data_IF_114420878819
#
_entry.id   IF_114420878819
#
_cell.length_a   1.000
_cell.length_b   1.000
_cell.length_c   1.000
_cell.angle_alpha   90.00
_cell.angle_beta   90.00
_cell.angle_gamma   90.00
#
_symmetry.space_group_name_H-M   'P 1'
#
loop_
_entity.id
_entity.type
_entity.pdbx_description
1 polymer ?
#
# COMPACT_ATOMS: atom_id res chain seq x y z
N UNK A 1 -9.76 1.56 -62.05
CA UNK A 1 -9.70 2.22 -60.91
C UNK A 1 -8.05 2.43 -60.50
N UNK A 2 -7.39 3.16 -59.57
CA UNK A 2 -6.27 3.30 -59.66
C UNK A 2 -5.67 2.62 -58.13
N UNK A 3 -4.58 2.00 -58.23
CA UNK A 3 -4.40 0.93 -57.59
C UNK A 3 -3.39 1.48 -56.09
N UNK A 4 -3.35 2.72 -56.13
CA UNK A 4 -3.38 3.24 -54.87
C UNK A 4 -4.40 3.51 -53.79
N UNK A 5 -6.19 3.67 -55.12
CA UNK A 5 -7.30 4.28 -53.67
C UNK A 5 -7.41 2.48 -52.68
N UNK A 6 -7.14 1.58 -53.75
CA UNK A 6 -7.13 0.28 -53.45
C UNK A 6 -6.51 -0.23 -51.95
N UNK A 7 -4.64 0.05 -51.97
CA UNK A 7 -4.23 0.27 -50.70
C UNK A 7 -4.25 0.82 -49.69
N UNK A 8 -5.12 1.99 -49.86
CA UNK A 8 -5.34 2.87 -48.97
C UNK A 8 -6.49 2.65 -48.40
N UNK A 9 -7.53 2.00 -48.36
CA UNK A 9 -8.59 1.00 -48.03
C UNK A 9 -8.21 -0.45 -47.76
N UNK A 10 -7.75 -0.92 -47.75
CA UNK A 10 -7.18 -2.10 -46.99
C UNK A 10 -6.01 -1.95 -45.53
N UNK A 11 -5.41 -0.81 -46.22
CA UNK A 11 -4.62 -0.30 -44.63
C UNK A 11 -5.46 0.44 -43.19
N UNK A 12 -6.98 1.08 -44.24
CA UNK A 12 -7.97 1.10 -42.98
C UNK A 12 -8.37 0.25 -42.58
N UNK A 13 -9.13 -0.93 -43.23
CA UNK A 13 -9.90 -2.10 -42.94
C UNK A 13 -8.49 -3.06 -41.77
N UNK A 14 -7.96 -2.67 -42.59
CA UNK A 14 -6.50 -3.74 -41.06
C UNK A 14 -6.49 -2.76 -40.13
N UNK A 15 -6.23 -1.75 -40.05
CA UNK A 15 -6.52 -0.67 -38.97
C UNK A 15 -7.48 -0.95 -37.74
N UNK A 16 -8.54 -0.86 -38.48
CA UNK A 16 -9.93 -1.02 -38.08
C UNK A 16 -10.00 -2.50 -37.43
N UNK A 17 -9.31 -3.67 -37.95
CA UNK A 17 -9.89 -5.03 -37.51
C UNK A 17 -8.48 -5.26 -36.48
N UNK A 18 -6.93 -4.57 -36.70
CA UNK A 18 -6.00 -4.71 -35.87
C UNK A 18 -6.07 -3.94 -34.32
N UNK A 19 -6.14 -2.96 -34.55
CA UNK A 19 -6.57 -2.46 -33.19
C UNK A 19 -7.64 -2.74 -32.18
N UNK A 20 -8.62 -3.20 -32.63
CA UNK A 20 -9.43 -3.95 -31.71
C UNK A 20 -9.40 -4.97 -31.10
N UNK A 21 -8.61 -5.71 -32.04
CA UNK A 21 -8.03 -7.32 -31.60
C UNK A 21 -6.82 -7.15 -30.76
N UNK A 22 -5.91 -5.96 -30.45
CA UNK A 22 -4.72 -5.96 -29.88
C UNK A 22 -4.95 -5.60 -28.78
N UNK A 23 -6.47 -4.76 -28.82
CA UNK A 23 -6.76 -4.14 -27.76
C UNK A 23 -7.68 -5.24 -26.37
N UNK A 24 -8.59 -6.01 -27.33
CA UNK A 24 -8.77 -7.11 -26.40
C UNK A 24 -7.55 -8.49 -26.38
N UNK A 25 -6.86 -8.68 -27.07
CA UNK A 25 -5.66 -9.25 -27.17
C UNK A 25 -5.38 -8.72 -25.51
N UNK A 26 -4.58 -7.75 -25.68
CA UNK A 26 -4.37 -7.33 -24.39
C UNK A 26 -4.78 -6.79 -22.99
N UNK A 27 -6.21 -7.04 -23.24
CA UNK A 27 -7.48 -6.89 -22.34
C UNK A 27 -7.75 -8.82 -22.00
N UNK A 28 -7.23 -9.64 -22.76
CA UNK A 28 -7.12 -10.81 -22.18
C UNK A 28 -5.95 -11.44 -21.45
N UNK A 29 -4.90 -10.76 -22.43
CA UNK A 29 -3.59 -11.46 -21.60
C UNK A 29 -3.43 -10.81 -20.29
N UNK A 30 -3.75 -9.80 -19.85
CA UNK A 30 -3.59 -8.93 -18.56
C UNK A 30 -4.82 -9.60 -17.69
N UNK A 31 -6.15 -10.05 -18.49
CA UNK A 31 -7.14 -10.81 -17.29
C UNK A 31 -6.41 -12.37 -16.68
N UNK A 32 -5.69 -13.05 -17.57
CA UNK A 32 -5.90 -14.39 -17.85
C UNK A 32 -4.48 -15.33 -17.58
N UNK A 33 -3.39 -14.28 -17.33
CA UNK A 33 -1.91 -14.91 -17.62
C UNK A 33 -1.18 -14.81 -15.93
N UNK A 34 -1.88 -14.23 -15.00
CA UNK A 34 -1.34 -13.85 -13.58
C UNK A 34 -0.71 -15.41 -12.71
N UNK A 35 0.48 -15.93 -12.82
CA UNK A 35 0.03 -16.81 -11.43
C UNK A 35 -0.35 -16.06 -9.79
N UNK A 36 -1.39 -16.92 -9.54
CA UNK A 36 -1.88 -16.80 -8.17
C UNK A 36 -0.66 -16.03 -7.40
N UNK A 37 0.70 -16.50 -7.37
CA UNK A 37 1.40 -16.10 -6.18
C UNK A 37 2.13 -14.67 -6.49
N UNK A 38 1.89 -14.01 -7.70
CA UNK A 38 2.38 -12.54 -8.28
C UNK A 38 1.54 -11.57 -8.25
N UNK A 39 0.26 -11.88 -7.80
CA UNK A 39 -1.22 -11.26 -8.11
C UNK A 39 -1.39 -9.78 -7.30
N UNK A 40 -0.98 -9.40 -6.21
CA UNK A 40 -1.29 -8.42 -5.52
C UNK A 40 -0.18 -6.87 -5.57
N UNK A 41 1.22 -7.29 -5.94
CA UNK A 41 2.37 -6.38 -6.44
C UNK A 41 2.37 -5.81 -7.08
N UNK A 42 1.59 -6.25 -8.44
CA UNK A 42 0.71 -5.88 -10.12
C UNK A 42 -0.04 -4.60 -9.57
N UNK A 43 -0.68 -4.14 -8.46
CA UNK A 43 -1.03 -2.85 -7.99
C UNK A 43 -0.73 -2.01 -7.48
N UNK A 44 0.86 -2.29 -7.22
CA UNK A 44 1.38 -1.17 -6.48
C UNK A 44 2.65 -1.07 -7.05
N UNK A 45 2.38 0.44 -7.52
CA UNK A 45 3.66 1.08 -8.27
C UNK A 45 4.77 0.88 -7.94
N UNK A 46 5.54 0.53 -8.72
CA UNK A 46 7.00 -0.06 -8.82
C UNK A 46 8.25 1.50 -8.33
N UNK A 47 7.63 2.58 -8.21
CA UNK A 47 8.70 3.56 -7.71
C UNK A 47 7.67 3.89 -6.52
N UNK A 48 6.79 3.51 -5.48
CA UNK A 48 7.14 3.56 -3.84
C UNK A 48 7.73 3.47 -2.91
N UNK A 49 7.49 4.35 -2.19
CA UNK A 49 8.73 4.81 -1.41
C UNK A 49 7.94 3.71 0.18
N UNK A 50 7.22 2.85 0.04
CA UNK A 50 6.95 2.57 1.32
C UNK A 50 6.05 1.41 0.73
N UNK A 51 6.36 -0.05 0.98
CA UNK A 51 5.77 -1.36 0.69
C UNK A 51 5.54 -2.04 2.02
N UNK A 52 4.49 -2.35 2.25
CA UNK A 52 3.87 -3.08 3.60
C UNK A 52 3.12 -4.17 3.22
N UNK A 53 3.49 -5.89 4.14
CA UNK A 53 2.69 -6.78 3.85
C UNK A 53 2.37 -6.95 5.58
N UNK A 54 0.93 -7.14 5.53
CA UNK A 54 0.64 -7.14 7.15
C UNK A 54 -0.29 -8.27 6.89
N UNK A 55 0.13 -10.10 7.70
CA UNK A 55 -0.60 -10.94 7.38
C UNK A 55 -1.32 -11.16 9.05
N UNK A 56 -2.69 -11.15 8.85
CA UNK A 56 -3.73 -10.76 10.30
C UNK A 56 -5.17 -11.84 10.36
N UNK A 57 -4.92 -12.74 11.09
CA UNK A 57 -5.84 -13.58 11.06
C UNK A 57 -6.26 -14.52 9.37
N UNK A 58 -5.29 -15.07 8.87
CA UNK A 58 -5.59 -15.63 7.82
C UNK A 58 -5.81 -14.51 6.81
N UNK A 59 -5.17 -12.90 6.72
CA UNK A 59 -5.89 -12.50 5.93
C UNK A 59 -4.37 -11.55 5.59
N UNK A 60 -3.91 -11.08 4.52
CA UNK A 60 -2.86 -10.55 3.81
C UNK A 60 -3.48 -9.29 3.24
N UNK A 61 -2.51 -8.02 3.62
CA UNK A 61 -2.93 -6.55 3.61
C UNK A 61 -2.01 -6.21 2.81
N UNK A 62 -1.54 -5.45 1.65
CA UNK A 62 -0.95 -4.91 1.27
C UNK A 62 -1.01 -3.09 0.84
N UNK A 63 0.37 -2.54 2.30
CA UNK A 63 0.00 -1.31 2.19
C UNK A 63 1.49 -0.46 1.18
N UNK A 64 0.58 0.57 0.97
CA UNK A 64 2.00 0.79 -0.20
C UNK A 64 2.09 2.83 -0.23
N UNK A 65 2.78 3.47 0.21
CA UNK A 65 2.87 4.83 -0.50
C UNK A 65 3.64 5.39 -2.10
N UNK A 66 3.17 5.64 -2.91
CA UNK A 66 3.90 6.79 -3.63
C UNK A 66 3.45 8.17 -3.78
N UNK A 67 4.64 8.31 -4.16
CA UNK A 67 4.64 10.29 -3.48
C UNK A 67 3.60 10.89 -3.10
N UNK A 68 3.96 10.18 -1.26
CA UNK A 68 3.14 10.82 -0.44
C UNK A 68 1.60 10.75 -0.02
N UNK A 69 1.35 9.77 -1.49
CA UNK A 69 -0.19 9.10 -0.89
C UNK A 69 -0.35 7.64 -0.66
N UNK A 70 -1.14 6.81 -0.20
CA UNK A 70 -1.35 6.01 0.51
C UNK A 70 -2.18 5.32 -0.36
N UNK A 71 -2.35 3.93 -0.67
CA UNK A 71 -2.99 2.75 -0.99
C UNK A 71 -2.86 1.47 -0.22
N UNK A 72 -4.14 0.44 -0.12
CA UNK A 72 -3.58 -0.85 0.25
C UNK A 72 -4.60 -1.56 -0.63
N UNK A 73 -4.07 -2.79 -1.33
CA UNK A 73 -4.21 -3.58 -1.44
C UNK A 73 -4.95 -5.31 -0.90
N UNK A 74 -6.03 -5.09 -0.83
CA UNK A 74 -6.64 -6.52 0.24
C UNK A 74 -7.37 -7.54 -1.09
N UNK A 75 -7.10 -8.42 -0.82
CA UNK A 75 -7.95 -10.11 -1.04
C UNK A 75 -9.37 -9.93 -1.11
N UNK A 76 -10.29 -9.98 -1.71
CA UNK A 76 -11.49 -9.67 -1.95
C UNK A 76 -12.66 -10.71 -0.67
N UNK A 77 -11.54 -11.92 -0.68
CA UNK A 77 -12.31 -12.79 0.11
C UNK A 77 -11.52 -12.16 1.55
N UNK A 78 -10.86 -11.60 1.86
CA UNK A 78 -10.93 -10.64 3.11
C UNK A 78 -11.93 -9.55 3.36
N UNK A 79 -12.40 -9.20 2.63
CA UNK A 79 -13.72 -8.43 3.18
C UNK A 79 -15.27 -9.02 3.18
N UNK A 80 -15.06 -10.47 2.93
CA UNK A 80 -16.42 -10.91 3.31
C UNK A 80 -17.21 -10.75 4.72
N UNK A 81 -16.61 -9.93 5.36
CA UNK A 81 -16.95 -9.19 7.03
C UNK A 81 -17.90 -7.67 6.55
N UNK A 82 -17.78 -7.41 5.53
CA UNK A 82 -18.90 -6.32 5.20
C UNK A 82 -20.34 -6.55 5.79
N UNK A 83 -20.77 -5.67 6.27
CA UNK A 83 -22.29 -6.07 7.27
C UNK A 83 -22.52 -6.42 6.44
N UNK A 84 -23.76 -7.44 6.37
CA UNK A 84 -24.82 -8.34 5.59
C UNK A 84 -26.38 -7.10 5.28
N UNK A 85 -26.49 -6.04 5.91
CA UNK A 85 -27.23 -5.17 5.50
C UNK A 85 -26.43 -4.02 4.89
N UNK A 86 -25.50 -3.75 4.52
CA UNK A 86 -25.14 -3.07 3.31
C UNK A 86 -25.90 -3.46 1.90
N UNK A 87 -27.32 -2.83 1.53
CA UNK A 87 -27.67 -2.98 0.49
C UNK A 87 -26.61 -1.98 -1.09
N UNK A 88 -26.29 -2.52 -1.91
CA UNK A 88 -25.57 -1.99 -2.82
C UNK A 88 -26.97 -1.04 -3.28
N UNK A 89 -26.98 0.06 -3.72
CA UNK A 89 -27.80 0.91 -4.47
C UNK A 89 -27.37 1.53 -6.29
N UNK A 90 -28.28 1.07 -6.97
CA UNK A 90 -27.72 1.72 -8.28
C UNK A 90 -27.91 3.31 -8.70
N UNK A 91 -28.19 4.03 -7.51
CA UNK A 91 -27.88 5.13 -7.93
C UNK A 91 -26.89 5.56 -6.73
N UNK A 92 -26.47 6.72 -6.74
CA UNK A 92 -25.18 7.52 -5.94
C UNK A 92 -25.87 7.46 -4.26
N UNK A 93 -26.07 6.93 -3.96
CA UNK A 93 -27.20 6.04 -2.48
C UNK A 93 -25.98 6.80 -1.63
N UNK A 94 -26.25 7.38 -0.45
CA UNK A 94 -25.45 7.46 0.79
C UNK A 94 -25.93 6.28 1.75
N UNK A 95 -24.54 6.04 1.86
CA UNK A 95 -24.51 4.92 2.63
C UNK A 95 -25.04 5.02 3.78
N UNK A 96 -26.52 4.77 4.20
CA UNK A 96 -27.23 4.85 5.13
C UNK A 96 -27.43 3.31 6.03
N UNK A 97 -26.00 3.51 6.87
CA UNK A 97 -26.00 2.30 8.26
C UNK A 97 -26.87 3.13 8.74
N UNK A 98 -28.33 2.43 9.00
CA UNK A 98 -29.08 2.58 10.32
C UNK A 98 -28.69 2.13 11.48
N UNK A 99 -27.24 2.08 11.75
CA UNK A 99 -26.36 1.68 13.07
C UNK A 99 -25.45 2.72 13.68
N UNK A 100 -25.63 3.01 15.30
CA UNK A 100 -24.71 4.04 15.63
C UNK A 100 -23.51 4.68 15.34
N UNK A 101 -23.37 5.50 15.17
CA UNK A 101 -22.05 6.35 14.71
C UNK A 101 -21.17 5.76 14.03
N UNK A 102 -21.55 4.61 12.89
CA UNK A 102 -20.36 3.92 12.11
C UNK A 102 -19.43 4.79 11.19
N UNK A 103 -18.57 3.96 10.74
CA UNK A 103 -17.56 5.01 9.67
C UNK A 103 -18.16 5.56 8.52
N UNK A 104 -19.02 4.92 7.97
CA UNK A 104 -19.83 5.19 6.43
C UNK A 104 -21.02 6.10 6.95
N UNK A 105 -21.26 6.30 7.96
CA UNK A 105 -22.37 7.31 8.68
C UNK A 105 -22.63 8.61 7.80
N UNK A 106 -23.56 8.44 7.01
CA UNK A 106 -23.65 10.16 6.36
C UNK A 106 -22.29 9.93 4.60
N UNK A 107 -21.78 8.76 4.52
CA UNK A 107 -21.16 8.53 3.44
C UNK A 107 -22.13 8.41 1.98
N UNK A 108 -21.28 8.90 1.03
CA UNK A 108 -21.83 8.89 -0.33
C UNK A 108 -20.87 8.06 -1.20
N UNK A 109 -21.44 7.12 -2.37
CA UNK A 109 -20.38 6.52 -2.90
C UNK A 109 -21.01 7.04 -4.54
N UNK A 110 -19.96 7.77 -5.44
CA UNK A 110 -19.79 7.93 -6.72
C UNK A 110 -18.98 7.32 -7.63
N UNK A 111 -19.42 6.85 -8.60
CA UNK A 111 -18.65 6.07 -9.71
C UNK A 111 -17.84 6.95 -10.52
N UNK A 112 -16.66 7.05 -10.99
CA UNK A 112 -16.06 7.80 -11.65
C UNK A 112 -14.95 6.44 -12.52
N UNK A 113 -14.78 7.48 -13.80
CA UNK A 113 -13.92 6.24 -14.19
C UNK A 113 -12.37 6.77 -14.91
N UNK A 114 -11.81 5.99 -14.59
CA UNK A 114 -10.00 6.24 -15.05
C UNK A 114 -9.79 4.97 -15.77
N UNK A 115 -9.07 5.88 -16.78
CA UNK A 115 -7.88 4.80 -17.79
C UNK A 115 -9.00 3.93 -18.05
N UNK A 116 -10.17 3.64 -18.38
CA UNK A 116 -11.10 2.42 -18.16
C UNK A 116 -11.68 1.69 -17.54
N UNK A 117 -11.19 1.55 -16.04
CA UNK A 117 -11.30 1.10 -14.65
C UNK A 117 -12.27 2.18 -14.28
N UNK A 118 -13.38 1.01 -13.51
CA UNK A 118 -14.40 1.63 -12.76
C UNK A 118 -13.96 1.85 -11.14
N UNK A 119 -13.98 3.07 -10.96
CA UNK A 119 -13.48 3.28 -9.64
C UNK A 119 -14.69 4.13 -8.30
N UNK A 120 -14.57 3.60 -7.57
CA UNK A 120 -15.77 3.92 -6.29
C UNK A 120 -15.12 5.17 -5.62
N UNK A 121 -15.54 6.36 -5.38
CA UNK A 121 -15.67 7.41 -4.82
C UNK A 121 -16.19 7.21 -4.20
N UNK A 122 -15.74 7.35 -2.52
CA UNK A 122 -16.40 7.45 -1.09
C UNK A 122 -16.34 8.79 -0.59
N UNK A 123 -17.55 9.32 -0.52
CA UNK A 123 -17.22 10.54 -0.04
C UNK A 123 -17.35 11.08 1.45
N UNK A 124 -17.15 11.82 2.53
CA UNK A 124 -17.21 12.27 3.52
C UNK A 124 -17.09 11.23 3.88
N UNK A 125 -16.47 10.34 4.55
CA UNK A 125 -16.24 9.55 5.48
C UNK A 125 -15.43 9.95 6.55
N UNK A 126 -15.80 9.83 7.74
CA UNK A 126 -15.79 10.29 8.96
C UNK A 126 -14.84 9.51 9.88
N UNK A 127 -13.57 9.84 9.33
CA UNK A 127 -12.30 9.31 10.02
C UNK A 127 -11.59 9.69 11.43
N UNK A 128 -12.55 10.44 12.11
CA UNK A 128 -12.35 10.67 13.60
C UNK A 128 -11.98 9.45 14.10
N UNK A 129 -13.75 8.92 14.29
CA UNK A 129 -13.96 7.41 14.80
C UNK A 129 -12.65 6.42 14.76
N UNK A 130 -11.85 6.40 13.54
CA UNK A 130 -10.94 5.60 12.80
C UNK A 130 -9.69 5.64 13.79
N UNK A 131 -9.38 7.20 13.58
CA UNK A 131 -8.57 7.36 14.45
C UNK A 131 -8.03 7.70 15.90
N UNK A 132 -9.11 7.63 16.41
CA UNK A 132 -9.68 8.16 18.19
C UNK A 132 -9.00 6.24 18.67
N UNK A 133 -9.84 5.18 17.73
CA UNK A 133 -9.67 3.83 17.81
C UNK A 133 -8.53 3.52 17.92
N UNK A 134 -7.83 3.93 16.67
CA UNK A 134 -6.20 3.19 16.38
C UNK A 134 -5.05 3.81 17.34
N UNK A 135 -4.90 5.64 17.50
CA UNK A 135 -4.44 6.07 17.97
C UNK A 135 -4.33 5.65 19.64
N UNK A 136 -5.85 5.43 19.98
CA UNK A 136 -6.06 5.29 21.30
C UNK A 136 -5.99 6.74 22.20
N UNK A 137 -6.16 7.76 21.28
CA UNK A 137 -5.95 9.31 21.63
C UNK A 137 -7.44 9.66 21.91
N UNK A 138 -7.44 10.60 22.74
CA UNK A 138 -8.57 11.48 23.00
C UNK A 138 -8.34 12.50 22.29
N UNK A 139 -8.59 12.91 21.22
CA UNK A 139 -8.55 13.52 19.99
C UNK A 139 -9.32 14.94 20.44
N UNK A 140 -9.71 15.47 20.37
CA UNK A 140 -10.91 16.58 20.94
C UNK A 140 -11.97 16.91 19.13
N UNK A 141 -13.08 16.22 19.61
CA UNK A 141 -13.63 15.88 18.42
C UNK A 141 -13.40 17.09 17.32
N UNK A 142 -12.87 16.71 16.15
CA UNK A 142 -13.21 17.65 15.00
C UNK A 142 -13.44 16.70 13.69
N UNK A 143 -14.70 17.26 12.98
CA UNK A 143 -15.62 16.71 11.87
C UNK A 143 -14.00 16.05 11.32
N UNK A 144 -13.44 15.53 11.49
CA UNK A 144 -12.39 15.18 9.72
C UNK A 144 -13.32 14.36 8.92
N UNK A 145 -13.14 14.72 7.98
CA UNK A 145 -14.18 14.32 6.97
C UNK A 145 -12.92 13.85 5.12
N UNK A 146 -12.94 12.56 5.26
CA UNK A 146 -12.12 12.36 4.04
C UNK A 146 -13.10 11.43 2.51
N UNK A 147 -12.54 12.15 1.70
CA UNK A 147 -12.63 11.31 0.20
C UNK A 147 -11.59 9.63 0.38
N UNK A 148 -12.30 8.14 0.09
CA UNK A 148 -11.25 7.25 -0.46
C UNK A 148 -11.83 6.85 -1.69
N UNK A 149 -11.02 6.40 -2.52
CA UNK A 149 -11.17 6.16 -3.68
C UNK A 149 -11.16 4.38 -3.38
N UNK A 150 -11.85 3.71 -4.49
CA UNK A 150 -11.32 2.20 -4.51
C UNK A 150 -11.89 1.32 -5.75
N UNK A 151 -11.17 0.37 -6.37
CA UNK A 151 -11.63 -0.53 -7.53
C UNK A 151 -11.38 -2.05 -7.21
N UNK A 152 -11.94 -2.94 -7.76
CA UNK A 152 -11.86 -3.77 -8.02
C UNK A 152 -10.37 -4.66 -8.99
N UNK A 153 -10.41 -5.34 -8.83
CA UNK A 153 -9.58 -6.16 -9.83
C UNK A 153 -9.64 -7.19 -10.65
N UNK A 154 -10.69 -7.50 -10.95
CA UNK A 154 -11.31 -8.05 -11.97
C UNK A 154 -11.49 -9.30 -10.67
N UNK A 155 -11.86 -9.06 -9.59
CA UNK A 155 -12.25 -10.11 -8.86
C UNK A 155 -11.95 -10.62 -7.49
N UNK A 156 -10.83 -10.27 -7.67
CA UNK A 156 -9.39 -10.92 -6.58
C UNK A 156 -8.87 -10.35 -5.34
N UNK A 157 -8.60 -8.90 -5.96
CA UNK A 157 -8.49 -7.78 -5.11
C UNK A 157 -9.05 -6.57 -5.02
N UNK A 158 -9.39 -6.10 -4.24
CA UNK A 158 -9.85 -4.45 -4.13
C UNK A 158 -8.42 -3.54 -3.78
N UNK A 159 -8.15 -2.62 -4.44
CA UNK A 159 -7.32 -1.27 -3.97
C UNK A 159 -8.14 -0.39 -3.38
N UNK A 160 -7.73 0.28 -2.37
CA UNK A 160 -8.58 1.17 -1.55
C UNK A 160 -7.14 2.56 -1.34
N UNK A 161 -7.64 3.88 -1.59
CA UNK A 161 -6.23 4.31 -1.01
C UNK A 161 -7.12 5.94 -1.41
N UNK A 162 -6.13 6.82 -1.26
CA UNK A 162 -6.63 8.29 -1.88
C UNK A 162 -6.42 8.32 -3.36
N UNK A 163 -6.99 9.43 -3.58
CA UNK A 163 -7.14 9.47 -5.24
C UNK A 163 -6.05 9.31 -6.08
N UNK A 164 -4.76 9.90 -5.47
CA UNK A 164 -3.89 9.55 -6.76
C UNK A 164 -2.78 8.25 -6.37
N UNK A 165 -2.94 7.51 -5.23
CA UNK A 165 -2.80 6.47 -5.20
C UNK A 165 -3.53 5.36 -6.08
N UNK A 166 -4.67 5.52 -6.24
CA UNK A 166 -5.51 4.44 -6.81
C UNK A 166 -4.95 5.05 -8.34
N UNK A 167 -4.75 6.34 -8.53
CA UNK A 167 -4.91 6.32 -10.43
C UNK A 167 -2.86 6.00 -10.34
N UNK A 168 -2.26 6.14 -9.69
CA UNK A 168 -0.88 5.37 -9.79
C UNK A 168 -0.63 4.10 -9.86
N UNK A 169 -1.43 3.38 -8.72
CA UNK A 169 -2.17 1.80 -8.69
C UNK A 169 -2.41 1.55 -10.29
N UNK A 170 -3.39 1.78 -11.07
CA UNK A 170 -4.37 1.56 -12.16
C UNK A 170 -3.02 1.71 -13.41
N UNK A 171 -2.44 3.04 -12.97
CA UNK A 171 -1.11 3.43 -14.18
C UNK A 171 -0.57 2.24 -13.93
N UNK A 172 -0.13 2.00 -12.98
CA UNK A 172 1.49 0.89 -12.67
C UNK A 172 1.01 -1.05 -13.29
N UNK A 173 -0.65 -0.85 -13.18
CA UNK A 173 -0.66 -2.58 -13.88
C UNK A 173 -1.26 -2.25 -15.00
N UNK A 174 -1.43 -1.40 -15.54
CA UNK A 174 -1.65 -1.00 -17.34
C UNK A 174 -0.11 -0.92 -17.85
N UNK A 175 1.11 -0.16 -17.21
CA UNK A 175 2.09 -0.01 -18.19
C UNK A 175 3.06 -0.92 -17.73
N UNK A 176 2.69 -2.32 -16.41
CA UNK A 176 3.59 -3.18 -16.27
C UNK A 176 4.74 -2.35 -15.31
N UNK A 177 4.42 -1.23 -14.58
CA UNK A 177 5.38 -0.61 -14.22
C UNK A 177 5.03 -0.93 -12.46
N UNK A 178 4.91 -1.82 -12.23
CA UNK A 178 4.60 -2.25 -10.86
C UNK A 178 5.57 -2.74 -9.91
N UNK A 179 5.48 -3.34 -8.66
CA UNK A 179 6.32 -3.65 -7.24
C UNK A 179 6.80 -4.91 -7.42
N UNK A 180 6.18 -5.80 -8.74
CA UNK A 180 6.70 -7.50 -8.38
C UNK A 180 8.32 -7.51 -8.08
N UNK A 181 9.05 -6.70 -8.46
CA UNK A 181 10.60 -6.76 -8.58
C UNK A 181 10.87 -6.60 -6.36
N UNK A 182 10.03 -5.48 -5.85
CA UNK A 182 9.93 -5.86 -3.87
C UNK A 182 9.27 -7.24 -2.98
N UNK A 183 8.95 -7.82 -4.12
CA UNK A 183 8.59 -9.40 -3.37
C UNK A 183 9.76 -9.61 -2.87
N UNK A 184 11.09 -9.63 -3.28
CA UNK A 184 12.17 -10.56 -2.54
C UNK A 184 12.85 -9.94 -0.88
N UNK A 185 12.10 -8.39 -0.75
CA UNK A 185 12.63 -7.73 0.25
C UNK A 185 11.36 -7.97 1.30
N UNK A 186 10.05 -8.67 0.85
CA UNK A 186 9.37 -9.47 1.62
C UNK A 186 9.59 -10.61 2.48
N UNK A 187 9.00 -10.75 3.73
CA UNK A 187 8.78 -11.82 4.59
C UNK A 187 7.64 -12.33 4.96
N UNK A 188 7.09 -13.33 4.14
CA UNK A 188 5.87 -13.97 3.87
C UNK A 188 5.32 -14.67 5.42
N UNK A 189 6.80 -14.87 5.91
CA UNK A 189 6.78 -15.29 7.41
C UNK A 189 6.47 -14.75 8.59
N UNK A 190 6.56 -13.48 8.78
CA UNK A 190 5.84 -12.43 9.32
C UNK A 190 4.54 -11.79 9.65
N UNK A 191 4.29 -11.49 10.76
CA UNK A 191 3.33 -11.02 10.75
C UNK A 191 3.03 -9.11 9.76
N UNK A 192 3.88 -8.48 10.16
CA UNK A 192 4.52 -7.34 9.27
C UNK A 192 5.72 -7.54 8.71
N UNK A 193 5.63 -7.35 7.15
CA UNK A 193 6.89 -6.92 6.57
C UNK A 193 7.00 -5.72 6.09
N UNK A 194 7.81 -4.87 6.07
CA UNK A 194 8.02 -3.34 5.05
C UNK A 194 9.72 -3.18 4.66
N UNK A 195 9.29 -2.57 3.17
CA UNK A 195 10.45 -1.87 2.48
C UNK A 195 10.31 -0.60 2.81
N UNK A 196 11.22 0.17 2.70
CA UNK A 196 11.06 1.38 2.93
C UNK A 196 12.12 2.36 1.83
N UNK A 197 12.41 2.98 0.97
CA UNK A 197 13.12 3.56 0.18
C UNK A 197 13.33 4.78 0.77
N UNK A 198 14.36 4.90 1.35
CA UNK A 198 15.20 6.45 1.48
C UNK A 198 15.26 7.63 0.52
N UNK A 199 14.28 7.93 -0.08
CA UNK A 199 14.34 8.86 -0.96
C UNK A 199 15.00 10.28 -0.67
N UNK A 200 16.79 10.25 -0.61
CA UNK A 200 17.62 11.35 -0.27
C UNK A 200 16.99 11.90 0.83
N UNK A 201 16.26 11.62 1.80
CA UNK A 201 15.61 11.95 3.53
C UNK A 201 16.84 11.69 4.28
N UNK A 202 17.61 10.46 4.20
CA UNK A 202 18.62 9.93 4.75
C UNK A 202 19.74 9.41 3.68
N UNK A 203 20.44 10.59 3.41
CA UNK A 203 21.88 10.13 2.28
C UNK A 203 22.18 9.32 2.13
N UNK A 204 22.70 8.47 3.74
CA UNK A 204 23.58 7.90 3.95
C UNK A 204 22.53 5.92 3.79
N UNK A 205 21.58 6.35 3.47
CA UNK A 205 20.64 5.29 3.51
C UNK A 205 19.76 4.70 2.25
N UNK A 206 20.08 3.32 1.49
CA UNK A 206 19.25 3.55 0.25
C UNK A 206 17.83 3.09 0.38
N UNK A 207 17.72 1.91 1.75
CA UNK A 207 16.75 1.42 1.92
C UNK A 207 16.52 0.43 3.16
N UNK A 208 15.55 0.62 3.99
CA UNK A 208 15.25 -0.66 5.21
C UNK A 208 13.84 -1.37 4.73
N UNK A 209 14.52 -2.62 5.43
CA UNK A 209 13.57 -3.56 5.44
C UNK A 209 13.24 -3.43 6.76
N UNK A 210 11.80 -4.39 7.31
CA UNK A 210 11.69 -4.35 8.60
C UNK A 210 10.56 -5.71 8.29
N UNK A 211 11.08 -6.71 9.41
CA UNK A 211 10.13 -7.80 9.54
C UNK A 211 9.93 -8.11 10.99
N UNK A 212 8.52 -8.04 11.11
CA UNK A 212 7.80 -8.22 12.57
C UNK A 212 7.23 -9.51 12.53
N UNK A 213 7.41 -10.10 13.93
CA UNK A 213 6.46 -11.55 14.25
C UNK A 213 5.87 -10.79 16.01
N UNK A 214 5.30 -11.66 16.72
CA UNK A 214 4.63 -11.65 17.66
C UNK A 214 5.50 -11.26 18.44
N UNK A 215 6.89 -11.76 18.38
CA UNK A 215 8.23 -11.73 19.35
C UNK A 215 9.29 -10.98 19.12
N UNK A 216 9.17 -10.98 18.62
CA UNK A 216 10.65 -9.82 17.63
C UNK A 216 10.55 -8.98 16.21
N UNK A 217 11.22 -8.30 16.36
CA UNK A 217 11.33 -7.23 15.03
C UNK A 217 12.42 -7.36 14.67
N UNK A 218 13.07 -7.67 13.41
CA UNK A 218 14.36 -6.81 12.79
C UNK A 218 13.88 -5.75 11.35
N UNK A 219 14.93 -5.12 11.44
CA UNK A 219 15.19 -4.45 10.44
C UNK A 219 16.84 -4.40 9.73
N UNK A 220 16.76 -4.54 8.77
CA UNK A 220 17.86 -4.44 7.80
C UNK A 220 18.12 -2.88 6.71
N UNK A 221 18.82 -2.82 7.14
CA UNK A 221 19.54 -1.03 6.98
C UNK A 221 20.45 -1.42 5.73
N UNK A 222 20.21 -0.70 4.67
CA UNK A 222 21.13 -1.30 3.82
C UNK A 222 21.83 0.59 2.81
N UNK A 223 22.92 0.95 3.44
CA UNK A 223 23.67 2.47 3.02
C UNK A 223 23.49 2.59 1.20
N UNK A 224 23.70 3.63 0.97
CA UNK A 224 24.14 3.92 -0.48
C UNK A 224 25.65 3.25 -0.42
N UNK A 225 26.80 3.27 0.77
CA UNK A 225 28.21 3.43 0.65
C UNK A 225 28.46 2.42 2.04
N UNK A 226 28.72 1.29 1.64
CA UNK A 226 29.50 0.28 2.78
C UNK A 226 30.65 0.84 3.50
N UNK A 227 31.23 1.74 3.26
CA UNK A 227 32.38 2.32 3.71
C UNK A 227 32.51 2.90 6.13
N UNK A 228 31.18 3.28 5.48
CA UNK A 228 30.96 4.29 6.51
C UNK A 228 29.70 3.37 7.81
N UNK A 229 29.89 1.86 7.44
CA UNK A 229 28.81 1.15 8.32
C UNK A 229 29.39 1.16 9.51
N UNK A 230 30.39 1.22 10.10
CA UNK A 230 30.41 1.33 11.80
C UNK A 230 29.76 2.84 12.05
N UNK A 231 30.17 4.13 11.71
CA UNK A 231 29.85 4.93 11.69
C UNK A 231 28.40 5.14 12.18
N UNK A 232 27.66 4.80 10.69
CA UNK A 232 25.58 4.90 10.60
C UNK A 232 25.73 3.78 12.08
N UNK A 233 26.35 2.59 11.92
CA UNK A 233 25.76 1.90 13.26
C UNK A 233 25.73 2.74 14.86
N UNK A 234 27.01 3.67 14.98
CA UNK A 234 27.12 4.27 16.25
C UNK A 234 26.14 5.25 16.49
N UNK A 235 25.78 5.75 15.06
CA UNK A 235 24.89 6.88 15.15
C UNK A 235 23.22 6.49 15.25
N UNK A 236 22.75 5.17 14.71
CA UNK A 236 21.68 4.34 14.67
C UNK A 236 21.38 4.01 16.28
N UNK A 237 22.68 3.39 16.96
CA UNK A 237 22.80 3.15 18.59
C UNK A 237 22.49 4.24 19.14
N UNK A 238 23.62 5.44 19.00
CA UNK A 238 23.42 6.39 19.47
C UNK A 238 21.72 7.53 19.69
N UNK A 239 20.92 7.57 18.67
CA UNK A 239 19.70 7.83 18.24
C UNK A 239 18.70 7.14 18.81
N UNK A 240 18.53 5.44 18.83
CA UNK A 240 18.05 4.99 20.15
C UNK A 240 18.33 5.17 20.80
N UNK A 241 19.25 5.14 22.00
CA UNK A 241 19.77 5.62 23.28
C UNK A 241 19.07 6.75 23.67
N UNK A 242 19.16 7.71 22.88
CA UNK A 242 18.54 9.47 23.07
C UNK A 242 17.42 9.31 22.93
N UNK A 243 16.49 8.78 22.75
CA UNK A 243 15.10 8.76 21.75
C UNK A 243 14.00 8.05 22.97
N UNK A 244 13.19 8.55 23.50
CA UNK A 244 11.60 7.84 23.82
C UNK A 244 11.53 6.47 23.25
N UNK A 245 11.70 6.37 22.25
CA UNK A 245 11.85 4.41 21.44
C UNK A 245 12.82 3.87 22.77
N UNK A 246 13.74 3.88 23.07
CA UNK A 246 14.89 3.39 24.34
C UNK A 246 13.71 2.52 25.47
N UNK A 247 12.88 3.76 25.54
CA UNK A 247 12.29 3.01 27.12
C UNK A 247 10.75 2.08 26.40
N UNK A 248 10.47 2.18 25.08
CA UNK A 248 9.34 1.37 24.56
C UNK A 248 10.15 0.07 24.51
N UNK A 249 11.41 -0.22 24.14
CA UNK A 249 12.16 -1.20 23.32
C UNK A 249 12.67 -2.07 24.41
N UNK A 250 13.18 -0.80 25.49
CA UNK A 250 14.10 -1.38 26.42
C UNK A 250 15.68 -1.93 26.02
N UNK A 251 16.54 -2.13 26.60
CA UNK A 251 17.68 -2.90 26.45
C UNK A 251 18.24 -4.02 25.12
N UNK A 252 16.91 -4.60 25.31
CA UNK A 252 16.46 -6.06 24.57
C UNK A 252 16.82 -5.57 23.09
N UNK A 253 17.82 -4.66 22.55
CA UNK A 253 17.95 -5.39 20.96
C UNK A 253 19.49 -5.22 20.40
N UNK A 254 20.07 -5.82 19.34
CA UNK A 254 21.12 -6.09 18.87
C UNK A 254 21.65 -5.11 17.68
N UNK A 255 22.55 -4.69 17.27
CA UNK A 255 22.85 -3.84 16.14
C UNK A 255 24.44 -4.59 16.12
N UNK A 256 24.09 -5.48 15.00
CA UNK A 256 25.53 -6.15 14.23
C UNK A 256 25.21 -5.27 12.38
N UNK A 257 26.31 -5.48 11.94
CA UNK A 257 26.99 -5.28 10.40
C UNK A 257 27.19 -6.73 10.26
N UNK A 258 26.65 -7.18 9.16
CA UNK A 258 26.88 -8.80 8.01
C UNK A 258 26.59 -7.90 6.56
N UNK A 259 27.26 -9.06 5.85
CA UNK A 259 26.69 -8.77 4.65
C UNK A 259 26.42 -7.39 3.52
N UNK A 260 27.59 -6.33 4.32
CA UNK A 260 27.87 -4.86 3.90
C UNK A 260 26.07 -4.27 3.94
N UNK A 261 25.56 -4.31 5.50
CA UNK A 261 24.22 -3.68 5.92
C UNK A 261 24.04 -4.10 7.10
N UNK A 262 23.72 -3.22 8.36
CA UNK A 262 23.23 -2.92 9.05
C UNK A 262 22.11 -3.73 10.04
N UNK A 263 22.32 -4.49 10.87
CA UNK A 263 21.00 -5.16 11.34
C UNK A 263 20.70 -4.53 12.66
N UNK A 264 19.18 -4.28 13.11
CA UNK A 264 18.90 -4.35 14.01
C UNK A 264 17.82 -5.48 14.66
N UNK A 265 18.17 -6.20 15.38
CA UNK A 265 16.74 -6.97 16.83
C UNK A 265 16.53 -6.18 17.12
N UNK A 266 14.93 -6.64 17.31
CA UNK A 266 14.85 -5.53 18.75
C UNK A 266 13.71 -7.12 19.05
N UNK A 267 13.82 -7.96 20.93
CA UNK A 267 13.15 -9.08 20.86
C UNK A 267 11.93 -8.39 21.73
N UNK A 268 10.83 -7.54 20.81
CA UNK A 268 9.85 -7.47 20.98
C UNK A 268 9.04 -7.37 19.56
N UNK A 269 7.76 -8.01 19.47
CA UNK A 269 7.24 -8.17 18.25
C UNK A 269 6.13 -6.69 17.72
N UNK A 270 4.98 -7.02 16.72
CA UNK A 270 4.37 -5.96 16.46
C UNK A 270 3.18 -5.29 17.49
N UNK A 271 3.06 -6.51 18.41
CA UNK A 271 1.92 -5.91 19.20
C UNK A 271 2.90 -4.33 20.43
N UNK A 272 3.87 -4.41 20.05
CA UNK A 272 4.70 -3.55 20.68
C UNK A 272 4.92 -1.96 19.69
N UNK A 273 5.16 -2.55 18.30
CA UNK A 273 5.00 -1.15 17.94
C UNK A 273 4.21 -0.30 17.49
N UNK A 274 2.88 -0.04 17.88
CA UNK A 274 1.85 0.83 18.09
C UNK A 274 2.16 1.79 19.09
N UNK A 275 2.81 1.24 20.10
CA UNK A 275 3.51 1.90 21.55
C UNK A 275 4.36 2.64 21.28
N UNK A 276 5.46 1.95 20.55
CA UNK A 276 6.86 2.54 19.99
C UNK A 276 6.62 3.73 19.09
N UNK A 277 5.77 3.59 17.34
CA UNK A 277 5.31 4.70 16.78
C UNK A 277 4.68 5.67 17.43
N UNK A 278 3.36 5.43 18.88
CA UNK A 278 3.10 6.80 19.39
C UNK A 278 4.80 7.59 20.17
N UNK A 279 5.67 6.75 20.53
CA UNK A 279 6.54 7.36 21.25
C UNK A 279 7.33 8.07 20.59
N UNK A 280 7.61 7.83 18.80
CA UNK A 280 8.02 8.50 18.29
C UNK A 280 7.13 9.92 17.62
N UNK A 281 5.71 10.27 18.14
CA UNK A 281 4.63 11.30 17.70
C UNK A 281 4.61 12.32 18.93
N UNK A 282 5.43 11.92 19.75
CA UNK A 282 5.50 12.47 21.09
C UNK A 282 6.34 13.39 21.18
N UNK A 283 7.56 13.37 19.96
CA UNK A 283 8.35 14.51 20.17
C UNK A 283 8.53 15.74 19.33
N UNK A 284 7.25 16.29 18.86
CA UNK A 284 6.50 17.84 18.38
C UNK A 284 5.09 17.08 18.54
N UNK A 285 4.35 17.89 19.39
CA UNK A 285 3.45 18.98 19.47
C UNK A 285 3.89 20.18 20.76
#
# INVERSE_FOLDING_TARGET
MKPMATKIVVIIIAAAIVAPAAYFAYEYYSKSNVPSSIQPFQYIPGNSTVISTVHTNGTEYYLYMDGGSIGIVANISAISQVDPNLTASNSPAAVSGSGTAGLFSGSNVKTITYDHVTVYEIQNINVSGILQNMLNVSLKNTNTTANIFAYDTSGNFIVIGEQKAINESISAHLSSRDAVSFKGYMNDSSNISLYYRANNTIPTISYITMNSTSNKTYFNISPVNSNDLQVDKFLIQTAISNSNVSREIGNNYTITISNSQIHLNIDKGYTSLPAVLKTLNIGVI
#
